data_IF_378023728763
#
_entry.id   IF_378023728763
#
_cell.length_a   1.000
_cell.length_b   1.000
_cell.length_c   1.000
_cell.angle_alpha   90.00
_cell.angle_beta   90.00
_cell.angle_gamma   90.00
#
_symmetry.space_group_name_H-M   'P 1'
#
loop_
_entity.id
_entity.type
_entity.pdbx_description
1 polymer ?
#
# COMPACT_ATOMS: atom_id res chain seq x y z
N UNK A 1 -1.74 12.47 9.12
CA UNK A 1 -1.52 11.99 8.12
C UNK A 1 -2.10 10.40 7.99
N UNK A 2 -2.51 10.49 6.65
CA UNK A 2 -3.69 9.25 6.15
C UNK A 2 -2.55 7.84 5.71
N UNK A 3 -2.78 7.09 6.66
CA UNK A 3 -2.28 5.97 6.33
C UNK A 3 -2.83 5.09 5.33
N UNK A 4 -1.84 4.29 4.20
CA UNK A 4 -2.50 3.77 3.10
C UNK A 4 -2.05 2.55 2.89
N UNK A 5 -2.45 1.40 2.72
CA UNK A 5 -2.08 0.10 2.18
C UNK A 5 -2.74 -0.11 0.64
N UNK A 6 -1.63 -0.79 0.23
CA UNK A 6 -1.45 -1.16 -1.15
C UNK A 6 -1.84 -2.38 -0.96
N UNK A 7 -2.94 -3.49 -2.27
CA UNK A 7 -3.05 -4.45 -2.11
C UNK A 7 -3.16 -4.50 -3.99
N UNK A 8 -2.30 -5.69 -3.90
CA UNK A 8 -2.16 -5.21 -5.54
C UNK A 8 -1.55 -6.94 -5.89
N UNK A 9 -2.25 -7.67 -6.88
CA UNK A 9 -1.73 -9.37 -6.88
C UNK A 9 -0.97 -9.05 -8.14
N UNK A 10 -0.61 -7.82 -9.12
CA UNK A 10 0.44 -8.32 -9.82
C UNK A 10 1.67 -7.49 -9.46
N UNK A 11 2.94 -8.11 -9.33
CA UNK A 11 3.71 -7.25 -8.66
C UNK A 11 4.50 -6.79 -9.23
N UNK A 12 4.45 -6.12 -10.71
CA UNK A 12 5.36 -4.79 -11.11
C UNK A 12 4.08 -3.71 -11.08
N UNK A 13 3.06 -4.25 -11.20
CA UNK A 13 1.84 -2.95 -11.05
C UNK A 13 1.47 -2.48 -9.92
N UNK A 14 1.94 -3.11 -8.50
CA UNK A 14 2.15 -3.03 -6.98
C UNK A 14 3.18 -2.16 -6.84
N UNK A 15 4.86 -2.72 -7.12
CA UNK A 15 5.77 -1.78 -7.38
C UNK A 15 5.30 -0.18 -7.99
N UNK A 16 4.66 -0.05 -9.06
CA UNK A 16 5.19 0.53 -9.75
C UNK A 16 3.77 2.17 -8.88
N UNK A 17 2.76 1.27 -8.09
CA UNK A 17 2.19 2.17 -7.74
C UNK A 17 2.43 2.86 -5.93
N UNK A 18 4.03 1.81 -5.42
CA UNK A 18 4.59 2.91 -4.66
C UNK A 18 5.37 3.71 -5.24
N UNK A 19 5.67 3.78 -6.38
CA UNK A 19 6.92 4.77 -6.95
C UNK A 19 6.36 5.95 -7.43
N UNK A 20 5.14 5.72 -7.83
CA UNK A 20 4.50 6.79 -8.98
C UNK A 20 4.32 7.89 -8.88
N UNK A 21 3.44 7.14 -7.18
CA UNK A 21 2.75 8.45 -6.69
C UNK A 21 3.13 9.30 -5.71
N UNK A 22 3.40 10.85 -5.61
CA UNK A 22 4.02 11.31 -4.53
C UNK A 22 2.67 10.87 -3.25
N UNK A 23 3.14 10.63 -2.48
CA UNK A 23 1.86 10.19 -1.54
C UNK A 23 2.46 10.85 -0.42
N UNK A 24 3.59 11.41 -0.34
CA UNK A 24 4.20 12.06 1.18
C UNK A 24 3.13 13.97 0.59
N UNK A 25 3.33 14.39 -0.38
CA UNK A 25 2.81 15.74 -0.78
C UNK A 25 0.80 15.54 -0.74
N UNK A 26 0.75 14.29 -0.60
CA UNK A 26 -0.84 14.46 -0.20
C UNK A 26 -1.10 14.01 0.98
N UNK A 27 -0.23 13.93 2.21
CA UNK A 27 -0.53 13.57 3.84
C UNK A 27 -0.89 12.37 3.77
N UNK A 28 -0.53 11.43 2.43
CA UNK A 28 -0.40 10.16 2.79
C UNK A 28 0.86 9.41 2.88
N UNK A 29 1.17 8.35 4.11
CA UNK A 29 2.22 7.32 4.41
C UNK A 29 1.57 6.26 3.75
N UNK A 30 2.47 5.04 2.86
CA UNK A 30 1.94 4.07 2.43
C UNK A 30 2.62 3.14 3.56
N UNK A 31 1.69 2.58 4.59
CA UNK A 31 2.08 1.67 5.67
C UNK A 31 2.46 0.31 4.96
N UNK A 32 2.24 -0.46 4.08
CA UNK A 32 2.42 -1.56 3.86
C UNK A 32 1.76 -2.18 2.62
N UNK A 33 2.42 -3.06 2.08
CA UNK A 33 1.60 -3.72 0.27
C UNK A 33 1.33 -5.16 0.56
N UNK A 34 0.31 -5.08 -0.22
CA UNK A 34 -0.02 -6.98 -0.30
C UNK A 34 -0.45 -7.34 -1.58
N UNK A 35 0.01 -8.58 -1.57
CA UNK A 35 -0.51 -9.21 -2.47
C UNK A 35 -2.01 -9.46 -3.32
N UNK A 36 -2.27 -9.51 -1.92
CA UNK A 36 -4.32 -10.10 -2.17
C UNK A 36 -4.89 -9.38 -1.01
N UNK A 37 -6.42 -9.79 -0.63
CA UNK A 37 -6.96 -9.61 0.13
C UNK A 37 -6.69 -9.64 1.48
N UNK A 38 -6.49 -11.16 1.81
CA UNK A 38 -6.08 -12.14 3.15
C UNK A 38 -5.09 -11.08 3.53
N UNK A 39 -3.76 -10.88 2.91
CA UNK A 39 -2.72 -10.42 3.45
C UNK A 39 -2.68 -9.13 3.88
N UNK A 40 -3.52 -8.12 2.95
CA UNK A 40 -4.18 -6.59 3.51
C UNK A 40 -4.69 -6.41 4.79
N UNK A 41 -5.43 -7.54 4.93
CA UNK A 41 -6.44 -7.76 6.46
C UNK A 41 -5.43 -7.76 7.88
N UNK A 42 -4.68 -8.67 7.36
CA UNK A 42 -3.36 -9.77 7.88
C UNK A 42 -2.68 -8.09 8.69
N UNK A 43 -2.31 -7.13 7.67
CA UNK A 43 -1.29 -5.82 7.61
C UNK A 43 -2.18 -4.83 8.75
N UNK A 44 -3.19 -4.84 8.50
CA UNK A 44 -4.28 -3.62 8.44
C UNK A 44 -4.38 -4.00 10.40
N UNK A 45 -4.14 -5.40 10.72
CA UNK A 45 -4.72 -5.99 11.95
C UNK A 45 -3.31 -5.93 12.99
N UNK A 46 -2.21 -5.51 12.28
CA UNK A 46 -1.10 -5.67 12.89
C UNK A 46 -0.68 -4.15 12.84
N UNK A 47 -0.95 -2.84 12.29
CA UNK A 47 -1.14 -1.63 12.35
C UNK A 47 -1.68 -1.19 13.17
#
# INVERSE_FOLDING_TARGET
>A
MFKLIIVEDEHLIRKWLEIAVDYSTLGIQVVGTASHGQEGMELIQKL
#
